data_IF_760567736226
#
_entry.id   IF_760567736226
#
_cell.length_a   1.000
_cell.length_b   1.000
_cell.length_c   1.000
_cell.angle_alpha   90.00
_cell.angle_beta   90.00
_cell.angle_gamma   90.00
#
_symmetry.space_group_name_H-M   'P 1'
#
loop_
_entity.id
_entity.type
_entity.pdbx_description
1 polymer ?
#
# COMPACT_ATOMS: atom_id res chain seq x y z
N UNK A 1 -9.38 10.13 -12.63
CA UNK A 1 -7.86 9.48 -12.34
C UNK A 1 -7.41 10.38 -11.26
N UNK A 2 -7.59 10.09 -10.02
CA UNK A 2 -6.75 11.20 -8.79
C UNK A 2 -5.42 11.35 -9.26
N UNK A 3 -4.49 12.41 -8.34
CA UNK A 3 -3.38 12.20 -8.01
C UNK A 3 -2.52 10.75 -7.36
N UNK A 4 -3.38 10.27 -6.84
CA UNK A 4 -2.55 9.19 -6.59
C UNK A 4 -2.90 7.80 -7.16
N UNK A 5 -3.72 7.37 -8.63
CA UNK A 5 -4.26 6.80 -9.10
C UNK A 5 -3.22 5.70 -9.57
N UNK A 6 -1.87 6.07 -9.42
CA UNK A 6 -0.93 5.30 -10.16
C UNK A 6 -0.35 4.16 -8.53
N UNK A 7 -0.65 5.41 -7.47
CA UNK A 7 -0.41 4.08 -6.00
C UNK A 7 -1.62 3.11 -6.09
N UNK A 8 -2.80 3.51 -6.70
CA UNK A 8 -4.45 2.51 -6.38
C UNK A 8 -3.82 1.54 -7.59
N UNK A 9 -3.51 1.58 -8.58
CA UNK A 9 -3.16 0.86 -9.88
C UNK A 9 -2.46 -0.04 -8.87
N UNK A 10 -0.93 0.24 -8.55
CA UNK A 10 -0.26 -0.71 -7.67
C UNK A 10 -0.75 -1.46 -6.93
N UNK A 11 -1.58 -1.23 -5.73
CA UNK A 11 -2.47 -1.80 -4.78
C UNK A 11 -3.21 -2.80 -5.75
N UNK A 12 -3.85 -2.81 -6.64
CA UNK A 12 -4.22 -3.02 -7.49
C UNK A 12 -4.06 -4.29 -8.33
N UNK A 13 -3.22 -4.17 -8.83
CA UNK A 13 -2.34 -5.24 -9.57
C UNK A 13 -1.83 -6.20 -8.44
N UNK A 14 -0.87 -5.81 -7.61
CA UNK A 14 -0.87 -6.53 -6.70
C UNK A 14 -1.59 -7.69 -5.91
N UNK A 15 -2.53 -6.94 -5.84
CA UNK A 15 -4.25 -7.71 -5.24
C UNK A 15 -4.59 -8.82 -5.90
N UNK A 16 -4.76 -8.38 -7.35
CA UNK A 16 -5.02 -9.17 -8.78
C UNK A 16 -3.73 -10.51 -8.74
N UNK A 17 -2.64 -10.45 -8.59
CA UNK A 17 -1.81 -11.09 -8.52
C UNK A 17 -1.11 -11.95 -7.78
N UNK A 18 -1.44 -11.74 -6.74
CA UNK A 18 -1.62 -12.21 -5.56
C UNK A 18 -2.04 -13.81 -5.27
N UNK A 19 -1.90 -15.20 -4.89
CA UNK A 19 -2.58 -16.24 -4.64
C UNK A 19 -3.14 -16.02 -3.46
N UNK A 20 -4.88 -16.46 -3.53
CA UNK A 20 -5.87 -16.19 -2.29
C UNK A 20 -6.21 -17.76 -1.70
N UNK A 21 -5.60 -18.62 -2.23
CA UNK A 21 -5.76 -19.74 -1.77
C UNK A 21 -5.69 -20.04 -0.12
N UNK A 22 -4.87 -19.31 0.48
CA UNK A 22 -4.99 -19.18 1.83
C UNK A 22 -6.23 -18.04 2.62
N UNK A 23 -6.80 -18.62 3.39
CA UNK A 23 -7.52 -17.52 4.04
C UNK A 23 -7.26 -16.46 4.58
N UNK A 24 -5.82 -16.35 5.07
CA UNK A 24 -4.84 -15.05 5.56
C UNK A 24 -4.14 -14.16 4.27
N UNK A 25 -3.78 -14.94 3.40
CA UNK A 25 -3.64 -14.53 2.54
C UNK A 25 -4.83 -13.29 1.57
N UNK A 26 -6.20 -14.41 1.45
CA UNK A 26 -7.39 -13.76 1.21
C UNK A 26 -7.62 -12.32 1.40
N UNK A 27 -7.62 -12.16 3.37
CA UNK A 27 -8.08 -11.15 3.90
C UNK A 27 -6.92 -10.36 3.18
N UNK A 28 -5.77 -9.96 3.46
CA UNK A 28 -4.98 -9.36 3.24
C UNK A 28 -5.36 -8.62 2.10
N UNK A 29 -5.34 -9.48 0.77
CA UNK A 29 -5.68 -9.17 -0.36
C UNK A 29 -6.75 -8.24 -0.61
N UNK A 30 -8.33 -8.75 0.00
CA UNK A 30 -9.03 -7.62 0.35
C UNK A 30 -8.86 -6.56 1.09
N UNK A 31 -8.19 -5.89 1.90
CA UNK A 31 -8.01 -5.38 2.40
C UNK A 31 -7.44 -3.74 1.71
N UNK A 32 -6.01 -4.82 1.09
CA UNK A 32 -5.40 -4.02 -0.01
C UNK A 32 -6.85 -3.13 -0.93
N UNK A 33 -7.74 -3.94 -1.73
CA UNK A 33 -8.28 -3.33 -2.03
C UNK A 33 -9.40 -2.68 -1.41
N UNK A 34 -9.96 -2.89 -0.26
CA UNK A 34 -10.35 -1.69 0.00
C UNK A 34 -9.67 -0.43 0.46
N UNK A 35 -7.94 -0.61 0.88
CA UNK A 35 -6.96 0.69 0.55
C UNK A 35 -7.18 1.23 -0.33
N UNK A 36 -7.20 0.56 -1.37
CA UNK A 36 -7.62 1.28 -3.08
C UNK A 36 -8.63 1.90 -3.68
N UNK A 37 -9.86 1.13 -2.65
CA UNK A 37 -11.07 2.29 -3.14
C UNK A 37 -11.59 3.30 -2.35
N UNK A 38 -10.70 3.28 -0.91
CA UNK A 38 -10.94 4.76 -0.43
C UNK A 38 -9.87 5.82 -0.82
N UNK A 39 -8.96 5.53 -1.15
CA UNK A 39 -7.94 6.30 -2.08
C UNK A 39 -8.42 6.75 -3.12
N UNK A 40 -9.22 5.94 -4.00
CA UNK A 40 -10.18 6.65 -5.46
C UNK A 40 -10.89 7.70 -4.55
N UNK A 41 -11.60 7.88 -3.77
CA UNK A 41 -12.59 8.91 -2.90
C UNK A 41 -11.95 10.00 -1.78
N UNK A 42 -10.84 9.42 -1.47
CA UNK A 42 -10.48 10.22 0.00
C UNK A 42 -8.51 10.36 -0.55
N UNK A 43 -8.07 11.16 0.27
CA UNK A 43 -6.69 11.26 0.65
C UNK A 43 -6.36 10.70 1.73
N UNK A 44 -7.20 10.37 2.72
CA UNK A 44 -7.26 9.75 3.62
C UNK A 44 -7.80 8.33 4.10
N UNK A 45 -6.76 7.30 4.52
CA UNK A 45 -7.25 6.23 4.78
C UNK A 45 -7.80 6.18 6.07
N UNK A 46 -8.73 5.48 6.36
CA UNK A 46 -9.40 4.86 7.87
C UNK A 46 -9.60 3.48 7.32
N UNK A 47 -9.02 2.35 8.79
CA UNK A 47 -8.26 1.41 8.72
C UNK A 47 -8.89 1.25 10.31
N UNK A 48 -9.92 0.54 10.28
CA UNK A 48 -10.61 -0.21 11.46
C UNK A 48 -9.56 -1.10 12.70
N UNK A 49 -9.63 -1.02 13.78
CA UNK A 49 -8.53 -1.33 15.08
C UNK A 49 -7.92 -2.61 14.52
N UNK A 50 -9.22 -3.60 14.20
CA UNK A 50 -8.93 -5.40 14.07
C UNK A 50 -8.09 -5.20 13.03
N UNK A 51 -8.03 -4.44 11.90
CA UNK A 51 -8.08 -4.63 10.34
C UNK A 51 -6.60 -4.04 10.34
N UNK A 52 -5.62 -3.63 11.60
CA UNK A 52 -4.59 -2.97 11.11
C UNK A 52 -3.67 -3.45 11.24
N UNK A 53 -3.29 -5.03 11.97
CA UNK A 53 -2.58 -5.53 11.06
C UNK A 53 -2.04 -6.41 9.95
N UNK A 54 -3.70 -6.28 9.58
CA UNK A 54 -3.36 -7.71 8.12
C UNK A 54 -3.34 -6.45 6.99
N UNK A 55 -3.31 -5.02 7.03
CA UNK A 55 -3.61 -3.84 6.43
C UNK A 55 -1.43 -3.76 6.88
N UNK A 56 -1.58 -3.48 7.43
CA UNK A 56 0.44 -3.16 7.92
C UNK A 56 0.84 -5.15 6.96
N UNK A 57 0.63 -6.15 7.13
CA UNK A 57 1.13 -6.64 6.11
C UNK A 57 0.88 -7.01 4.76
N UNK A 58 -0.37 -6.71 4.50
CA UNK A 58 -0.45 -6.11 3.23
C UNK A 58 0.48 -5.08 2.36
N UNK A 59 0.73 -4.21 3.32
CA UNK A 59 1.57 -2.83 2.53
C UNK A 59 3.08 -3.47 2.58
N UNK A 60 3.30 -4.11 3.62
CA UNK A 60 4.86 -4.73 3.07
C UNK A 60 4.75 -5.82 2.00
N UNK A 61 3.98 -6.53 1.71
CA UNK A 61 4.11 -7.48 0.84
C UNK A 61 3.85 -6.50 -0.28
N UNK A 62 3.34 -5.46 -0.63
CA UNK A 62 2.92 -4.63 -1.73
C UNK A 62 4.65 -4.16 -1.99
N UNK A 63 5.21 -3.51 -0.34
CA UNK A 63 6.60 -3.07 -0.41
C UNK A 63 7.72 -3.79 -1.37
N UNK A 64 7.67 -5.16 -0.40
CA UNK A 64 8.38 -6.27 -0.55
C UNK A 64 8.69 -7.03 -2.35
N UNK A 65 7.26 -6.91 -3.03
CA UNK A 65 7.11 -7.02 -4.31
C UNK A 65 7.66 -6.28 -5.26
N UNK A 66 7.19 -4.59 -5.07
CA UNK A 66 7.81 -3.90 -5.78
C UNK A 66 9.22 -3.65 -5.78
N UNK A 67 9.75 -3.86 -4.80
CA UNK A 67 11.17 -3.71 -4.45
C UNK A 67 12.23 -4.69 -4.87
N UNK A 68 11.61 -6.31 -4.73
CA UNK A 68 12.19 -7.74 -5.44
C UNK A 68 11.88 -7.49 -7.10
N UNK A 69 10.30 -7.31 -7.52
CA UNK A 69 10.37 -7.67 -8.79
C UNK A 69 9.89 -6.62 -9.87
N UNK A 70 9.63 -5.40 -9.75
CA UNK A 70 9.14 -4.34 -10.81
C UNK A 70 10.43 -3.40 -10.55
N UNK A 71 10.73 -2.63 -9.32
CA UNK A 71 11.69 -2.06 -9.46
C UNK A 71 13.00 -2.00 -9.98
N UNK A 72 13.73 -3.33 -10.42
CA UNK A 72 14.85 -3.89 -10.93
C UNK A 72 14.42 -4.12 -12.44
N UNK A 73 13.36 -3.85 -12.93
CA UNK A 73 12.92 -4.00 -14.12
C UNK A 73 12.80 -2.68 -14.82
N UNK A 74 12.54 -1.39 -14.05
CA UNK A 74 12.34 -0.59 -14.33
C UNK A 74 13.48 0.58 -14.30
N UNK A 75 14.35 0.41 -13.52
CA UNK A 75 15.68 0.35 -13.40
C UNK A 75 16.50 -0.58 -14.87
N UNK A 76 16.16 -1.26 -15.12
CA UNK A 76 16.98 -1.90 -15.82
C UNK A 76 16.87 -0.95 -17.66
N UNK A 77 15.56 -1.13 -17.89
CA UNK A 77 14.81 -0.42 -18.96
C UNK A 77 15.30 1.12 -19.07
N UNK A 78 15.55 1.98 -17.96
CA UNK A 78 16.32 2.85 -17.92
C UNK A 78 14.47 3.96 -17.85
N UNK A 79 13.74 3.97 -17.24
CA UNK A 79 12.35 4.11 -16.91
C UNK A 79 12.13 5.15 -15.57
N UNK A 80 13.07 6.30 -15.90
CA UNK A 80 13.40 7.27 -14.65
C UNK A 80 12.03 7.61 -13.98
N UNK A 81 11.23 8.08 -14.91
CA UNK A 81 10.09 8.01 -14.17
C UNK A 81 8.79 6.81 -13.32
N UNK A 82 9.16 5.74 -14.32
CA UNK A 82 8.62 4.32 -13.23
C UNK A 82 9.29 4.33 -12.31
N UNK A 83 10.89 3.65 -12.10
CA UNK A 83 11.17 4.30 -11.20
C UNK A 83 11.29 5.24 -9.96
N UNK A 84 11.01 6.46 -10.27
CA UNK A 84 10.52 7.35 -9.07
C UNK A 84 9.34 7.02 -8.44
N UNK A 85 8.17 6.73 -9.03
CA UNK A 85 7.10 5.99 -8.51
C UNK A 85 7.11 4.85 -8.03
N UNK A 86 7.77 3.25 -8.38
CA UNK A 86 7.84 2.78 -7.74
C UNK A 86 8.17 2.78 -6.42
N UNK A 87 9.76 3.40 -6.51
CA UNK A 87 10.34 3.61 -5.09
C UNK A 87 9.58 4.70 -4.28
N UNK A 88 8.43 5.22 -4.72
CA UNK A 88 7.61 6.24 -3.43
C UNK A 88 6.77 5.35 -3.18
N UNK A 89 5.73 4.30 -3.76
CA UNK A 89 4.96 3.57 -3.55
C UNK A 89 5.69 2.24 -2.64
N UNK A 90 6.73 2.23 -2.92
CA UNK A 90 7.38 1.42 -1.25
C UNK A 90 7.77 2.14 -0.36
N UNK A 91 8.03 3.18 -0.46
CA UNK A 91 8.56 3.85 0.59
C UNK A 91 7.20 4.33 1.35
N UNK A 92 6.12 4.66 0.95
CA UNK A 92 4.97 5.05 0.91
C UNK A 92 4.14 3.68 2.08
N UNK A 93 4.09 2.54 1.49
CA UNK A 93 3.22 1.60 1.36
C UNK A 93 4.44 0.88 2.97
N UNK A 94 5.86 0.93 2.92
CA UNK A 94 6.37 1.28 4.19
C UNK A 94 6.18 1.82 5.49
N UNK A 95 6.06 3.26 5.16
CA UNK A 95 5.50 4.26 6.11
C UNK A 95 4.40 4.31 6.36
N UNK A 96 3.69 3.45 6.22
CA UNK A 96 2.02 3.16 6.27
C UNK A 96 1.83 2.07 7.01
N UNK A 97 2.55 1.07 6.79
CA UNK A 97 3.13 -0.26 6.99
C UNK A 97 3.45 -0.23 8.67
N UNK A 98 4.34 1.02 9.40
CA UNK A 98 5.14 0.94 10.49
C UNK A 98 3.97 1.39 11.22
N UNK A 99 3.22 2.56 10.89
CA UNK A 99 2.19 3.40 11.54
C UNK A 99 1.08 2.48 12.05
N UNK A 100 0.58 1.46 11.35
CA UNK A 100 -0.26 0.61 11.26
C UNK A 100 -0.21 -0.54 12.66
N UNK A 101 1.17 -0.96 12.54
CA UNK A 101 1.67 -1.79 13.33
C UNK A 101 1.81 -1.43 14.74
N UNK A 102 2.44 0.06 14.64
CA UNK A 102 2.74 0.64 15.97
C UNK A 102 1.00 0.74 16.39
N UNK A 103 0.53 1.25 15.75
CA UNK A 103 -1.17 1.56 16.26
C UNK A 103 -1.40 0.16 16.68
N UNK A 104 -1.25 -0.84 16.24
CA UNK A 104 -2.01 -2.17 16.58
C UNK A 104 -0.70 -2.50 17.94
N UNK A 105 -0.44 -2.02 18.19
CA UNK A 105 1.01 -2.70 19.37
C UNK A 105 0.39 -1.70 20.81
N UNK A 106 0.27 -0.37 20.24
CA UNK A 106 0.34 0.46 21.27
C UNK A 106 -1.05 0.54 22.03
N UNK A 107 -2.41 -0.21 21.40
CA UNK A 107 -3.59 -0.64 22.33
C UNK A 107 -4.34 1.12 21.86
N UNK A 108 -5.92 0.96 21.50
CA UNK A 108 -6.39 1.77 21.79
C UNK A 108 -7.93 1.04 21.67
N UNK A 109 -8.84 2.46 22.16
CA UNK A 109 -10.45 1.87 22.66
C UNK A 109 -11.23 1.16 21.34
N UNK A 110 -10.50 0.22 20.40
CA UNK A 110 -10.54 -0.04 19.34
C UNK A 110 -11.08 0.74 18.10
N UNK A 111 -10.74 1.90 18.34
CA UNK A 111 -10.64 3.37 17.65
C UNK A 111 -10.14 3.25 16.14
N UNK A 112 -10.63 3.62 14.85
CA UNK A 112 -10.28 3.54 13.67
C UNK A 112 -9.26 4.19 13.98
N UNK A 113 -8.35 3.78 12.71
CA UNK A 113 -6.80 4.86 13.13
C UNK A 113 -6.88 5.20 11.22
N UNK A 114 -6.84 7.02 11.43
CA UNK A 114 -6.82 7.66 9.74
C UNK A 114 -5.01 7.97 10.08
N UNK A 115 -4.61 8.12 8.51
CA UNK A 115 -3.91 8.25 7.75
C UNK A 115 -3.82 8.95 6.56
N UNK A 116 -2.61 9.94 6.47
CA UNK A 116 -2.78 10.61 5.44
C UNK A 116 -1.23 10.20 3.99
N UNK A 117 -2.31 10.57 3.08
CA UNK A 117 -0.69 10.17 2.26
C UNK A 117 0.34 10.66 2.03
N UNK A 118 1.65 10.92 1.88
CA UNK A 118 2.49 11.76 1.40
C UNK A 118 2.23 12.62 -0.06
N UNK A 119 2.62 13.93 0.02
CA UNK A 119 2.69 13.94 -1.06
C UNK A 119 3.05 13.69 -2.37
N UNK A 120 2.64 13.25 -3.77
CA UNK A 120 2.64 12.43 -4.71
C UNK A 120 4.17 12.70 -5.23
N UNK A 121 4.96 11.51 -5.64
CA UNK A 121 6.56 12.19 -6.35
C UNK A 121 5.81 13.20 -7.68
N UNK A 122 6.57 14.54 -7.31
CA UNK A 122 7.07 15.14 -8.61
C UNK A 122 7.25 14.66 -9.81
N UNK A 123 6.77 15.23 -11.12
CA UNK A 123 7.87 14.69 -12.47
C UNK A 123 9.28 15.70 -13.08
N UNK A 124 9.14 16.20 -11.87
CA UNK A 124 10.75 17.10 -12.39
C UNK A 124 11.93 16.42 -12.66
#
# INVERSE_FOLDING_TARGET
>A
MGEYGFFVAHLRFIAAKTDTSEPETAMMVAELGRIADVLEASREITVPFDRLRIAARGLAGVAGFLQEQILPEAVAAGNKAGERQIRWVIDTSMRLMTKLASRAELGGNDEPFVLSLPAAPSDD
#
